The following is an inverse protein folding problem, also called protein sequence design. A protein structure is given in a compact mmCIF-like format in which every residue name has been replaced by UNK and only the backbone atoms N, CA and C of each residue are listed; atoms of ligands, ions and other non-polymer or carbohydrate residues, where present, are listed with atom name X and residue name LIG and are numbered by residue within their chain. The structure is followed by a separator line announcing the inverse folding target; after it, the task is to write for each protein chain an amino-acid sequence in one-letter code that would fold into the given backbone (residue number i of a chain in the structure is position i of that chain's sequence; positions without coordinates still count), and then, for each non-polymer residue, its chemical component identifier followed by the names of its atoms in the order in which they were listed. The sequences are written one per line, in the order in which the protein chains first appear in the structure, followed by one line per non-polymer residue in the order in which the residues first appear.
data_IF_872526523441
#
_entry.id   IF_872526523441
#
_cell.length_a   1.000
_cell.length_b   1.000
_cell.length_c   1.000
_cell.angle_alpha   90.00
_cell.angle_beta   90.00
_cell.angle_gamma   90.00
#
_symmetry.space_group_name_H-M   'P 1'
#
loop_
_entity.id
_entity.type
_entity.pdbx_description
1 polymer ?
#
# COMPACT_ATOMS: atom_id res chain seq x y z
N UNK A 1 31.86 -4.28 -15.74
CA UNK A 1 30.81 -5.27 -17.29
C UNK A 1 29.14 -4.55 -17.83
N UNK A 2 29.46 -3.67 -18.70
CA UNK A 2 29.60 -3.87 -19.96
C UNK A 2 28.20 -3.92 -20.64
N UNK A 3 27.35 -3.07 -20.53
CA UNK A 3 26.02 -3.54 -21.55
C UNK A 3 26.05 -3.11 -23.00
N UNK A 4 26.04 -3.52 -23.73
CA UNK A 4 26.43 -3.46 -25.60
C UNK A 4 24.97 -2.63 -26.02
N UNK A 5 24.49 -1.97 -25.37
CA UNK A 5 22.98 -1.70 -26.14
C UNK A 5 22.70 -0.16 -24.77
N UNK A 6 22.82 1.37 -25.88
CA UNK A 6 22.52 2.59 -25.11
C UNK A 6 21.01 2.24 -25.61
N UNK A 7 20.20 1.67 -25.00
CA UNK A 7 18.88 2.27 -24.58
C UNK A 7 19.00 3.38 -24.49
N UNK A 8 18.34 4.68 -24.91
CA UNK A 8 17.98 6.13 -24.09
C UNK A 8 16.96 6.06 -22.77
N UNK A 9 16.77 4.86 -22.04
CA UNK A 9 15.93 4.69 -21.21
C UNK A 9 16.46 3.74 -20.31
N UNK A 10 16.80 3.89 -19.22
CA UNK A 10 17.23 2.98 -18.43
C UNK A 10 15.76 2.37 -17.67
N UNK A 11 15.89 0.84 -18.41
CA UNK A 11 14.17 0.43 -17.69
C UNK A 11 14.55 0.12 -16.45
N UNK A 12 15.36 0.01 -15.70
CA UNK A 12 16.29 -0.68 -14.11
C UNK A 12 15.93 0.89 -13.40
N UNK A 13 16.06 2.02 -13.91
CA UNK A 13 15.05 3.38 -13.27
C UNK A 13 14.14 3.33 -13.06
N UNK A 14 13.13 3.09 -13.94
CA UNK A 14 11.64 2.82 -14.06
C UNK A 14 10.99 1.33 -12.98
N UNK A 15 12.01 0.69 -12.93
CA UNK A 15 11.29 -0.46 -11.88
C UNK A 15 11.72 -0.18 -10.79
N UNK A 16 12.76 0.25 -10.32
CA UNK A 16 13.67 0.97 -9.14
C UNK A 16 13.10 2.32 -8.47
N UNK A 17 12.89 2.73 -9.58
CA UNK A 17 12.71 4.52 -8.92
C UNK A 17 13.95 4.79 -8.78
N UNK A 18 13.91 6.57 -8.98
CA UNK A 18 14.59 7.18 -8.36
C UNK A 18 14.18 8.86 -8.33
N UNK A 19 14.40 8.78 -6.90
CA UNK A 19 13.47 9.64 -5.89
C UNK A 19 14.22 11.15 -6.17
N UNK A 20 15.40 10.88 -6.62
CA UNK A 20 16.45 12.41 -6.48
C UNK A 20 16.36 12.92 -8.25
N UNK A 21 15.43 12.28 -9.02
CA UNK A 21 15.54 12.29 -10.76
C UNK A 21 14.19 12.87 -10.74
N UNK A 22 13.28 12.93 -9.77
CA UNK A 22 11.95 13.49 -9.91
C UNK A 22 12.07 15.22 -10.55
N UNK A 23 11.05 15.01 -11.64
CA UNK A 23 10.81 16.82 -11.91
C UNK A 23 9.87 17.44 -10.72
N UNK A 24 9.93 18.66 -10.46
CA UNK A 24 8.80 19.39 -9.51
C UNK A 24 7.43 19.11 -10.15
N UNK A 25 7.05 19.23 -11.34
CA UNK A 25 5.87 18.74 -12.44
C UNK A 25 5.32 17.86 -11.52
N UNK A 26 5.94 16.72 -11.47
CA UNK A 26 5.35 15.30 -11.33
C UNK A 26 5.08 15.69 -9.65
N UNK A 27 5.56 16.29 -8.99
CA UNK A 27 5.47 16.12 -7.64
C UNK A 27 3.89 16.90 -7.30
N UNK A 28 3.92 17.93 -7.59
CA UNK A 28 2.42 18.54 -8.23
C UNK A 28 1.34 17.74 -8.41
N UNK A 29 1.25 16.95 -9.40
CA UNK A 29 0.61 15.96 -9.88
C UNK A 29 0.05 15.26 -9.08
N UNK A 30 1.19 14.37 -8.29
CA UNK A 30 1.45 12.95 -7.66
C UNK A 30 0.29 13.95 -6.77
N UNK A 31 1.00 15.05 -5.93
CA UNK A 31 -0.19 15.74 -4.58
C UNK A 31 -1.35 15.56 -5.26
N UNK A 32 -1.50 16.64 -6.06
CA UNK A 32 -2.85 17.09 -6.44
C UNK A 32 -4.04 15.65 -6.79
N UNK A 33 -3.51 14.82 -6.98
CA UNK A 33 -3.95 13.55 -7.40
C UNK A 33 -4.10 12.46 -5.95
N UNK A 34 -3.57 13.03 -5.25
CA UNK A 34 -3.48 11.83 -4.23
C UNK A 34 -4.78 13.22 -3.13
N UNK A 35 -4.29 14.50 -2.84
CA UNK A 35 -5.33 15.25 -2.35
C UNK A 35 -6.67 14.84 -2.84
N UNK A 36 -6.80 14.85 -4.19
CA UNK A 36 -8.13 14.66 -4.63
C UNK A 36 -8.70 13.57 -4.46
N UNK A 37 -7.78 12.40 -4.56
CA UNK A 37 -8.40 11.37 -4.20
C UNK A 37 -8.62 11.02 -2.67
N UNK A 38 -7.85 11.29 -1.70
CA UNK A 38 -8.22 11.16 -0.36
C UNK A 38 -9.21 11.72 0.19
N UNK A 39 -9.26 13.34 -0.69
CA UNK A 39 -11.22 13.70 -0.57
C UNK A 39 -11.89 13.50 -0.27
N UNK A 40 -12.03 12.73 -2.06
CA UNK A 40 -13.47 12.01 -2.52
C UNK A 40 -13.45 10.18 -1.47
N UNK A 41 -12.57 9.51 -0.86
CA UNK A 41 -12.30 8.29 -0.31
C UNK A 41 -12.95 8.66 1.44
N UNK A 42 -12.72 9.91 1.79
CA UNK A 42 -13.46 10.93 2.98
C UNK A 42 -14.60 10.59 2.54
N UNK A 43 -14.96 11.42 1.86
CA UNK A 43 -16.55 11.72 1.75
C UNK A 43 -17.35 10.89 1.66
N UNK A 44 -16.93 9.60 0.27
CA UNK A 44 -17.86 8.83 0.17
C UNK A 44 -17.55 7.09 1.13
N UNK A 45 -16.13 7.55 2.52
CA UNK A 45 -15.86 6.43 3.43
C UNK A 45 -17.09 5.45 3.55
N UNK A 46 -18.92 6.44 3.91
CA UNK A 46 -19.37 5.52 4.67
C UNK A 46 -20.12 4.56 3.51
N UNK A 47 -20.72 5.28 2.48
CA UNK A 47 -21.03 4.63 1.13
C UNK A 47 -20.19 3.41 0.38
N UNK A 48 -18.81 3.58 0.38
CA UNK A 48 -17.65 2.66 0.35
C UNK A 48 -17.80 1.42 1.33
N UNK A 49 -17.69 2.01 2.54
CA UNK A 49 -17.60 0.77 3.64
C UNK A 49 -18.85 -0.49 3.25
N UNK A 50 -20.02 0.36 3.74
CA UNK A 50 -21.35 -0.56 3.19
C UNK A 50 -21.40 -1.54 1.89
N UNK A 51 -20.81 -0.66 1.07
CA UNK A 51 -20.59 -1.68 -0.74
C UNK A 51 -19.78 -2.65 -0.38
N UNK A 52 -18.52 -2.27 0.45
CA UNK A 52 -17.27 -3.57 0.74
C UNK A 52 -17.76 -4.61 1.63
N UNK A 53 -18.78 -4.52 2.83
CA UNK A 53 -19.16 -5.53 4.25
C UNK A 53 -20.12 -6.12 3.54
N UNK A 54 -21.08 -5.29 2.75
CA UNK A 54 -22.43 -6.08 2.56
C UNK A 54 -23.55 -5.05 1.05
N UNK A 55 -22.96 -6.14 -0.01
CA UNK A 55 -22.87 -5.36 -1.22
C UNK A 55 -24.79 -5.82 -1.65
N UNK A 56 -25.44 -7.00 -0.65
CA UNK A 56 -26.77 -6.73 -0.71
C UNK A 56 -27.38 -6.03 0.23
N UNK A 57 -27.07 -5.27 1.51
CA UNK A 57 -27.62 -4.63 1.74
C UNK A 57 -27.71 -3.02 1.01
N UNK A 58 -25.89 -2.89 0.92
CA UNK A 58 -25.69 -1.41 0.19
C UNK A 58 -27.01 -1.50 -1.06
N UNK A 59 -27.00 -2.81 -2.04
CA UNK A 59 -28.15 -2.61 -3.01
C UNK A 59 -29.88 -2.40 -2.56
N UNK A 60 -30.15 -2.72 -1.11
CA UNK A 60 -31.15 -2.90 -0.93
C UNK A 60 -31.82 -1.51 -0.06
N UNK A 61 -30.91 -0.32 -0.10
CA UNK A 61 -30.55 0.42 0.74
C UNK A 61 -30.79 1.87 -0.88
N UNK A 62 -30.68 1.25 -2.06
CA UNK A 62 -30.36 2.01 -3.17
C UNK A 62 -29.26 2.83 -3.48
N UNK A 63 -28.01 2.05 -2.80
CA UNK A 63 -26.81 2.34 -3.52
C UNK A 63 -26.63 2.07 -4.65
N UNK A 64 -25.93 2.69 -5.46
CA UNK A 64 -25.09 2.12 -6.80
C UNK A 64 -23.98 1.41 -6.39
N UNK A 65 -23.77 0.34 -6.21
CA UNK A 65 -22.26 -0.03 -5.84
C UNK A 65 -21.42 -0.14 -7.23
N UNK A 66 -22.34 -0.30 -8.16
CA UNK A 66 -21.25 -0.47 -9.32
C UNK A 66 -20.88 0.70 -9.59
N UNK A 67 -21.49 1.69 -9.27
CA UNK A 67 -20.67 3.26 -9.78
C UNK A 67 -19.82 3.35 -8.43
N UNK A 68 -19.72 2.97 -6.85
CA UNK A 68 -18.81 3.09 -5.80
C UNK A 68 -17.50 2.27 -6.24
N UNK A 69 -17.55 1.03 -6.53
CA UNK A 69 -16.55 -0.06 -7.38
C UNK A 69 -16.07 0.76 -8.04
N UNK A 70 -16.84 1.49 -9.50
CA UNK A 70 -15.54 1.88 -10.22
C UNK A 70 -15.29 3.35 -9.76
N UNK A 71 -15.68 3.98 -9.53
CA UNK A 71 -15.25 5.02 -8.60
C UNK A 71 -14.19 4.65 -7.70
N UNK A 72 -14.02 3.89 -6.35
CA UNK A 72 -12.95 3.43 -6.25
C UNK A 72 -12.04 2.40 -6.60
N UNK A 73 -12.38 1.95 -7.97
CA UNK A 73 -10.88 0.85 -8.79
C UNK A 73 -10.55 2.33 -9.24
N UNK A 74 -11.14 2.78 -10.09
CA UNK A 74 -10.58 4.40 -10.37
C UNK A 74 -9.58 5.08 -9.71
N UNK A 75 -10.11 5.78 -8.98
CA UNK A 75 -9.00 6.10 -7.71
C UNK A 75 -7.81 5.65 -7.43
N UNK A 76 -8.16 4.38 -7.21
CA UNK A 76 -6.89 3.47 -7.01
C UNK A 76 -5.63 3.42 -8.42
N UNK A 77 -6.71 3.16 -9.48
CA UNK A 77 -5.68 2.95 -10.36
C UNK A 77 -4.75 4.38 -10.81
N UNK A 78 -5.80 5.85 -10.65
CA UNK A 78 -5.10 7.12 -10.72
C UNK A 78 -3.79 7.36 -9.86
N UNK A 79 -4.31 6.66 -8.24
CA UNK A 79 -3.08 6.91 -7.65
C UNK A 79 -2.01 6.23 -7.91
N UNK A 80 -2.34 5.15 -8.13
CA UNK A 80 -1.05 3.49 -8.64
C UNK A 80 -0.64 4.60 -9.43
N UNK A 81 -0.87 4.74 -10.58
CA UNK A 81 -0.51 5.10 -12.24
C UNK A 81 0.53 6.33 -11.53
N UNK A 82 0.06 7.71 -10.83
CA UNK A 82 1.05 8.57 -10.43
C UNK A 82 2.37 8.65 -10.07
N UNK A 83 2.07 7.34 -8.57
CA UNK A 83 2.71 7.01 -7.92
C UNK A 83 4.34 6.24 -8.19
N UNK A 84 3.82 5.21 -9.56
CA UNK A 84 4.91 4.63 -10.62
C UNK A 84 5.69 5.55 -11.13
N UNK A 85 5.12 6.65 -11.34
CA UNK A 85 5.84 7.44 -12.20
C UNK A 85 7.07 8.14 -11.55
N UNK A 86 6.57 8.58 -10.25
CA UNK A 86 7.77 9.03 -8.87
C UNK A 86 8.89 8.43 -8.01
N UNK A 87 8.10 6.94 -7.65
CA UNK A 87 8.31 6.27 -6.64
C UNK A 87 9.05 4.88 -7.38
N UNK A 88 8.48 4.51 -8.80
CA UNK A 88 8.84 3.12 -9.30
C UNK A 88 7.95 1.97 -8.71
N UNK A 89 7.96 0.94 -10.11
CA UNK A 89 6.98 0.12 -10.16
C UNK A 89 6.59 -1.08 -9.10
N UNK A 90 8.27 -1.84 -8.39
CA UNK A 90 8.49 -2.34 -7.41
C UNK A 90 7.46 -1.55 -5.92
N UNK A 91 7.89 -0.44 -5.50
CA UNK A 91 7.63 0.07 -4.22
C UNK A 91 5.88 0.12 -4.56
N UNK A 92 5.61 1.19 -5.35
CA UNK A 92 4.11 1.15 -5.33
C UNK A 92 3.43 -0.30 -5.15
N UNK A 93 3.66 -1.58 -5.86
CA UNK A 93 2.89 -2.56 -5.51
C UNK A 93 3.21 -2.91 -4.01
N UNK A 94 4.55 -3.28 -3.38
CA UNK A 94 4.42 -3.16 -2.16
C UNK A 94 4.22 -2.37 -1.14
N UNK A 95 4.02 -1.06 -1.45
CA UNK A 95 3.11 -0.26 -0.52
C UNK A 95 1.63 -0.54 -0.72
N UNK A 96 1.30 -1.01 -1.61
CA UNK A 96 -0.55 -0.88 -2.14
C UNK A 96 -0.81 -2.61 -0.99
N UNK A 97 0.53 -3.54 -0.84
CA UNK A 97 -0.15 -4.71 -0.83
C UNK A 97 0.34 -4.57 0.86
N UNK A 98 1.50 -5.08 0.61
CA UNK A 98 1.82 -4.76 2.39
C UNK A 98 1.59 -4.56 3.60
N UNK A 99 0.90 -3.18 3.82
CA UNK A 99 0.77 -2.97 4.76
C UNK A 99 -0.66 -3.16 5.06
N UNK A 100 -1.27 -3.23 4.03
CA UNK A 100 -2.54 -3.51 3.97
C UNK A 100 -3.16 -5.12 4.59
N UNK A 101 -2.09 -5.93 4.40
CA UNK A 101 -2.32 -7.68 4.48
C UNK A 101 -1.25 -7.27 5.91
N UNK A 102 -0.58 -6.78 6.50
CA UNK A 102 0.09 -6.37 7.79
C UNK A 102 -0.66 -6.05 8.73
N UNK A 103 -1.54 -5.03 8.47
CA UNK A 103 -2.68 -4.37 9.45
C UNK A 103 -3.99 -5.44 9.92
N UNK A 104 -3.87 -6.04 8.54
CA UNK A 104 -5.19 -7.34 8.82
C UNK A 104 -4.81 -8.47 9.56
N UNK A 105 -3.52 -8.29 9.77
CA UNK A 105 -3.06 -9.77 10.38
C UNK A 105 -2.86 -8.91 12.11
N UNK A 106 -3.19 -7.74 11.94
CA UNK A 106 -3.26 -7.44 13.78
C UNK A 106 -4.52 -7.06 13.71
N UNK A 107 -5.34 -6.80 13.27
CA UNK A 107 -7.06 -6.59 13.64
C UNK A 107 -7.84 -6.60 12.65
N UNK A 108 -9.24 -6.76 13.00
CA UNK A 108 -10.25 -7.39 12.56
C UNK A 108 -11.33 -6.10 12.20
N UNK A 109 -11.44 -4.98 12.79
CA UNK A 109 -12.15 -3.84 12.68
C UNK A 109 -11.63 -2.91 11.13
N UNK A 110 -12.43 -2.82 10.44
CA UNK A 110 -11.65 -1.85 9.16
C UNK A 110 -11.37 -0.79 8.93
N UNK A 111 -11.59 0.39 10.14
CA UNK A 111 -11.17 1.68 10.61
C UNK A 111 -10.12 1.69 11.10
N UNK A 112 -9.87 0.87 12.08
CA UNK A 112 -8.49 0.54 13.01
C UNK A 112 -7.11 -0.10 11.68
N UNK A 113 -8.00 -1.34 10.35
CA UNK A 113 -7.35 -1.79 9.62
C UNK A 113 -6.33 -0.50 8.68
N UNK A 114 -7.34 0.48 8.29
CA UNK A 114 -7.13 1.43 7.41
C UNK A 114 -5.90 2.52 8.42
N UNK A 115 -6.46 2.91 9.57
CA UNK A 115 -5.31 3.65 10.13
C UNK A 115 -3.97 3.02 10.66
N UNK A 116 -3.96 1.69 10.91
CA UNK A 116 -2.33 0.90 10.98
C UNK A 116 -1.97 0.58 9.54
N UNK A 117 -2.40 0.32 8.17
CA UNK A 117 -1.95 0.13 7.35
C UNK A 117 -1.34 1.84 6.86
N UNK A 118 -2.23 2.68 6.94
CA UNK A 118 -1.00 3.69 6.46
C UNK A 118 -0.44 4.28 7.23
N UNK A 119 -0.08 4.04 8.73
CA UNK A 119 0.77 4.47 9.64
C UNK A 119 1.96 3.29 9.46
N UNK A 120 1.92 2.18 9.27
CA UNK A 120 3.00 1.15 9.04
C UNK A 120 3.61 1.67 7.48
N UNK A 121 2.74 2.20 6.17
CA UNK A 121 2.86 2.67 4.86
C UNK A 121 3.92 3.98 5.26
N UNK A 122 3.40 5.00 5.61
CA UNK A 122 4.19 5.94 6.13
C UNK A 122 5.44 5.95 6.98
N UNK A 123 5.56 5.13 8.40
CA UNK A 123 6.53 4.77 9.09
C UNK A 123 7.56 4.85 8.53
N UNK A 124 7.54 3.51 7.30
CA UNK A 124 8.33 2.46 6.64
C UNK A 124 8.75 3.23 5.70
N UNK A 125 8.11 4.09 4.93
CA UNK A 125 8.56 4.97 3.95
C UNK A 125 9.30 6.12 4.14
N UNK A 126 8.72 7.00 5.42
CA UNK A 126 9.79 7.60 5.87
C UNK A 126 11.28 7.27 6.27
N UNK A 127 11.47 6.09 7.45
CA UNK A 127 12.25 5.51 7.53
C UNK A 127 13.40 4.99 6.75
N UNK A 128 12.57 4.32 5.62
CA UNK A 128 13.26 3.97 4.34
C UNK A 128 13.46 4.45 3.69
N UNK A 129 13.26 6.12 3.49
CA UNK A 129 13.97 7.15 2.90
C UNK A 129 15.41 7.60 3.53
N UNK A 130 15.12 7.60 5.14
CA UNK A 130 15.98 8.62 5.79
C UNK A 130 17.06 7.12 5.90
N UNK A 131 16.91 6.30 5.85
CA UNK A 131 18.20 4.78 5.99
C UNK A 131 18.70 4.68 4.83
N UNK A 132 18.00 4.70 3.53
CA UNK A 132 18.62 5.13 1.76
C UNK A 132 19.94 6.11 1.77
N UNK A 133 19.59 7.54 2.50
CA UNK A 133 20.54 8.47 2.36
C UNK A 133 21.65 8.01 3.09
N UNK A 134 22.13 7.12 3.85
CA UNK A 134 22.77 6.69 4.57
C UNK A 134 23.46 5.37 4.16
N UNK A 135 23.10 4.85 3.45
CA UNK A 135 22.88 3.33 2.93
C UNK A 135 23.62 3.22 0.87
N UNK A 136 23.07 4.51 0.47
CA UNK A 136 23.33 4.98 -0.90
C UNK A 136 22.60 4.13 -1.45
N UNK A 137 21.63 3.28 -1.47
CA UNK A 137 21.12 2.29 -2.13
C UNK A 137 19.75 2.59 -2.64
N UNK A 138 19.48 1.74 -3.05
CA UNK A 138 18.01 2.25 -4.28
C UNK A 138 16.87 2.26 -2.75
N UNK A 139 16.24 3.31 -2.89
CA UNK A 139 15.40 3.75 -1.81
C UNK A 139 13.98 2.83 -1.55
N UNK A 140 13.61 2.69 -3.21
CA UNK A 140 12.54 1.36 -3.86
C UNK A 140 12.44 0.04 -2.73
N UNK A 141 13.89 -0.59 -3.27
CA UNK A 141 14.50 -1.50 -2.55
C UNK A 141 14.54 -1.65 -1.61
N UNK A 142 15.01 -0.16 -0.61
CA UNK A 142 14.94 -0.39 1.11
C UNK A 142 13.97 -0.19 1.62
N UNK A 143 12.99 0.12 1.37
CA UNK A 143 11.50 0.52 1.67
C UNK A 143 10.75 -0.71 1.70
N UNK A 144 11.14 -1.84 0.65
CA UNK A 144 10.35 -3.24 0.13
C UNK A 144 11.14 -3.76 1.49
N UNK A 145 12.37 -4.31 1.70
CA UNK A 145 12.99 -5.12 2.34
C UNK A 145 12.36 -4.65 3.58
N UNK A 146 12.41 -3.30 4.42
CA UNK A 146 11.68 -2.92 5.44
C UNK A 146 10.50 -3.49 5.83
N UNK A 147 9.09 -3.09 4.57
CA UNK A 147 8.01 -3.37 4.39
C UNK A 147 8.33 -5.06 4.87
N UNK A 148 8.91 -6.17 4.27
CA UNK A 148 9.05 -7.50 3.78
C UNK A 148 8.96 -8.16 5.35
N UNK A 149 10.44 -7.62 6.16
CA UNK A 149 10.53 -7.70 7.48
C UNK A 149 9.62 -7.48 8.29
N UNK A 150 8.93 -5.90 8.39
CA UNK A 150 8.30 -5.72 9.55
C UNK A 150 6.49 -6.76 8.59
N UNK A 151 6.28 -7.33 7.70
CA UNK A 151 5.85 -7.86 7.59
C UNK A 151 5.73 -9.59 7.86
N UNK A 152 7.03 -10.15 8.03
CA UNK A 152 7.19 -11.52 8.59
C UNK A 152 7.56 -11.14 10.20
N UNK A 153 7.92 -10.00 10.71
CA UNK A 153 7.51 -10.37 12.22
C UNK A 153 6.45 -9.98 12.75
N UNK A 154 5.60 -9.86 12.05
CA UNK A 154 4.06 -9.37 12.42
C UNK A 154 3.09 -11.08 12.01
N UNK A 155 3.77 -11.39 10.95
CA UNK A 155 3.14 -12.55 10.92
C UNK A 155 3.97 -13.95 11.37
N UNK A 156 5.05 -13.80 12.55
CA UNK A 156 5.18 -14.87 13.26
C UNK A 156 4.66 -14.23 14.78
N UNK A 157 4.77 -13.43 15.27
CA UNK A 157 4.30 -12.25 16.41
C UNK A 157 2.41 -12.17 16.31
N UNK A 158 1.79 -12.09 15.40
CA UNK A 158 0.35 -11.60 15.46
C UNK A 158 -0.91 -12.11 16.01
N UNK A 159 -1.06 -11.54 17.01
CA UNK A 159 -1.81 -11.97 18.33
C UNK A 159 -3.37 -13.17 17.79
N UNK A 160 -3.44 -12.08 16.29
CA UNK A 160 -4.66 -12.86 16.11
C UNK A 160 -5.27 -13.60 15.01
N UNK A 161 -3.90 -13.60 13.86
CA UNK A 161 -3.57 -14.21 12.27
C UNK A 161 -2.00 -14.96 12.69
N UNK A 162 -1.67 -14.61 13.45
CA UNK A 162 -0.42 -15.18 13.68
C UNK A 162 0.08 -16.53 13.87
N UNK A 163 1.34 -17.44 13.46
CA UNK A 163 1.06 -19.09 13.12
C UNK A 163 1.22 -18.80 14.55
N UNK A 164 1.71 -18.32 15.68
CA UNK A 164 1.55 -18.86 16.96
C UNK A 164 0.22 -18.84 17.65
N UNK A 165 -0.28 -18.01 17.32
CA UNK A 165 -2.11 -17.70 17.88
C UNK A 165 -2.81 -18.67 17.47
N UNK A 166 -2.86 -19.11 16.12
CA UNK A 166 -3.24 -20.37 15.35
C UNK A 166 -2.78 -21.33 16.00
N UNK A 167 -1.59 -21.97 16.11
CA UNK A 167 -1.10 -23.32 16.68
C UNK A 167 -1.45 -23.23 18.40
N UNK A 168 -2.08 -21.96 18.82
CA UNK A 168 -2.68 -21.98 20.48
C UNK A 168 -3.89 -22.51 20.31
N UNK A 169 -4.66 -21.90 19.10
CA UNK A 169 -6.37 -22.76 19.63
C UNK A 169 -6.01 -23.75 18.95
N UNK A 170 -5.20 -24.00 18.10
CA UNK A 170 -5.32 -25.82 17.26
C UNK A 170 -4.77 -26.79 18.61
N UNK A 171 -3.58 -26.52 19.79
CA UNK A 171 -3.67 -26.85 20.88
C UNK A 171 -4.97 -27.07 21.66
N UNK A 172 -5.77 -25.93 21.84
CA UNK A 172 -6.98 -25.71 22.82
C UNK A 172 -7.62 -26.76 22.30
N UNK A 173 -7.80 -26.62 21.38
CA UNK A 173 -8.97 -27.61 20.93
C UNK A 173 -8.87 -29.29 20.16
N UNK A 174 -7.07 -29.50 20.76
CA UNK A 174 -7.35 -30.92 20.51
C UNK A 174 -7.18 -31.39 21.83
N UNK A 175 -6.93 -30.70 22.68
CA UNK A 175 -7.49 -31.23 24.76
C UNK A 175 -9.27 -31.32 24.84
#
# INVERSE_FOLDING_TARGET
MVSLNPTSVNIQTIILGNILAIAPEDIIQLAAIGFISMAILLLKWKDLMVTFFDEHHARSIGLNTRGLKLLFFTLLAACTVAALQTVGAFLVICLVVTPGATAWLLTDRFPRLLAIAVAIGSLTSFFGAWLSYYLDGATGGIIVVAQTLLFLITFIFAPKHGLLASRRRAREAAC
#
